data_IF_212753413880
#
_entry.id   IF_212753413880
#
_cell.length_a   1.000
_cell.length_b   1.000
_cell.length_c   1.000
_cell.angle_alpha   90.00
_cell.angle_beta   90.00
_cell.angle_gamma   90.00
#
_symmetry.space_group_name_H-M   'P 1'
#
loop_
_entity.id
_entity.type
_entity.pdbx_description
1 polymer ?
#
# COMPACT_ATOMS: atom_id res chain seq x y z
N UNK A 1 -8.68 -5.96 -16.50
CA UNK A 1 -6.98 -6.32 -15.84
C UNK A 1 -7.09 -6.55 -14.73
N UNK A 2 -6.03 -7.24 -14.54
CA UNK A 2 -5.48 -8.14 -12.78
C UNK A 2 -5.92 -7.00 -11.57
N UNK A 3 -5.98 -5.57 -11.94
CA UNK A 3 -6.49 -5.23 -10.69
C UNK A 3 -8.00 -5.48 -10.54
N UNK A 4 -8.63 -5.56 -11.33
CA UNK A 4 -9.86 -5.01 -11.58
C UNK A 4 -10.46 -6.33 -10.98
N UNK A 5 -9.94 -7.63 -10.69
CA UNK A 5 -9.99 -9.14 -9.93
C UNK A 5 -10.06 -8.62 -8.43
N UNK A 6 -8.51 -7.99 -7.81
CA UNK A 6 -8.77 -7.84 -6.72
C UNK A 6 -9.91 -6.60 -6.08
N UNK A 7 -10.35 -5.57 -6.97
CA UNK A 7 -11.19 -4.67 -6.38
C UNK A 7 -12.90 -5.51 -6.04
N UNK A 8 -13.19 -6.57 -6.80
CA UNK A 8 -13.97 -7.44 -6.49
C UNK A 8 -14.42 -8.36 -5.14
N UNK A 9 -13.06 -8.60 -4.56
CA UNK A 9 -13.10 -9.89 -3.63
C UNK A 9 -13.04 -8.73 -2.53
N UNK A 10 -14.00 -8.84 -1.51
CA UNK A 10 -14.29 -8.20 -0.09
C UNK A 10 -13.29 -9.76 0.55
N UNK A 11 -11.69 -9.37 0.29
CA UNK A 11 -10.58 -9.80 0.85
C UNK A 11 -10.74 -9.57 2.33
N UNK A 12 -10.55 -10.64 3.58
CA UNK A 12 -10.76 -10.01 4.89
C UNK A 12 -8.85 -9.34 5.45
N UNK A 13 -9.40 -8.43 5.30
CA UNK A 13 -8.11 -7.58 5.72
C UNK A 13 -7.52 -6.30 4.88
N UNK A 14 -6.77 -5.09 5.43
CA UNK A 14 -6.44 -3.84 5.12
C UNK A 14 -6.12 -4.24 3.69
N UNK A 15 -6.51 -2.79 2.78
CA UNK A 15 -6.18 -2.93 1.00
C UNK A 15 -5.19 -1.48 1.38
N UNK A 16 -4.53 -1.79 0.39
CA UNK A 16 -3.29 -0.39 0.45
C UNK A 16 -3.38 0.03 -1.08
N UNK A 17 -3.65 1.30 -1.85
CA UNK A 17 -3.70 1.54 -2.83
C UNK A 17 -3.14 3.20 -2.85
N UNK A 18 -2.01 3.36 -3.82
CA UNK A 18 -1.75 4.54 -3.97
C UNK A 18 -2.89 5.00 -4.72
N UNK A 19 -3.12 6.15 -4.24
CA UNK A 19 -4.31 7.37 -5.02
C UNK A 19 -4.10 7.67 -6.14
N UNK A 20 -4.45 8.04 -6.75
CA UNK A 20 -4.40 8.71 -8.11
C UNK A 20 -3.53 7.94 -9.35
N UNK A 21 -3.58 6.26 -9.41
CA UNK A 21 -2.60 5.77 -10.06
C UNK A 21 -3.20 4.23 -10.17
N UNK A 22 -3.99 4.33 -9.12
CA UNK A 22 -4.61 3.16 -9.76
C UNK A 22 -4.38 1.44 -9.47
N UNK A 23 -2.94 1.41 -9.26
CA UNK A 23 -2.16 0.22 -9.49
C UNK A 23 -0.82 0.78 -8.27
N UNK A 24 -0.36 -0.30 -7.67
CA UNK A 24 -0.62 -1.43 -7.00
C UNK A 24 -1.83 -1.65 -6.16
N UNK A 25 -2.36 -2.56 -6.04
CA UNK A 25 -3.12 -3.04 -4.60
C UNK A 25 -2.43 -3.75 -4.06
N UNK A 26 -1.87 -3.37 -2.65
CA UNK A 26 -1.58 -4.49 -1.66
C UNK A 26 -2.61 -4.62 -0.61
N UNK A 27 -2.46 -6.32 -0.15
CA UNK A 27 -3.38 -6.99 0.51
C UNK A 27 -2.57 -7.28 1.54
N UNK A 28 -3.03 -7.08 2.96
CA UNK A 28 -2.37 -7.57 3.73
C UNK A 28 -3.73 -8.13 4.75
N UNK A 29 -3.18 -9.50 5.43
CA UNK A 29 -3.87 -10.22 6.42
C UNK A 29 -3.36 -9.77 7.84
N UNK A 30 -4.21 -9.88 8.90
CA UNK A 30 -4.04 -9.27 10.25
C UNK A 30 -4.55 -7.98 10.75
N UNK A 31 -4.17 -7.18 11.64
CA UNK A 31 -4.40 -6.17 11.92
C UNK A 31 -2.98 -5.40 11.90
N UNK A 32 -2.28 -4.55 11.12
CA UNK A 32 -1.16 -3.76 11.62
C UNK A 32 -1.15 -2.61 11.96
N UNK A 33 -0.13 -2.83 12.85
CA UNK A 33 0.16 -1.56 13.71
C UNK A 33 0.90 0.11 12.93
N UNK A 34 0.24 0.85 13.16
CA UNK A 34 0.81 2.37 12.92
C UNK A 34 1.99 2.30 11.87
N UNK A 35 3.13 1.66 12.37
CA UNK A 35 3.93 1.49 11.98
C UNK A 35 4.27 0.65 10.99
N UNK A 36 3.72 -0.63 10.55
CA UNK A 36 3.62 -1.54 9.54
C UNK A 36 2.68 -1.06 8.32
N UNK A 37 1.55 -0.28 8.87
CA UNK A 37 0.53 0.16 7.97
C UNK A 37 1.34 1.34 7.44
N UNK A 38 2.47 2.30 8.03
CA UNK A 38 3.25 3.28 7.23
C UNK A 38 4.45 2.40 6.23
N UNK A 39 4.91 1.26 7.21
CA UNK A 39 5.75 0.43 5.97
C UNK A 39 4.58 -0.22 4.68
N UNK A 40 4.06 -0.79 4.73
CA UNK A 40 2.99 -1.04 3.94
C UNK A 40 3.02 0.12 2.94
N UNK A 41 2.23 0.90 3.40
CA UNK A 41 2.05 2.10 2.46
C UNK A 41 3.12 2.36 1.77
N UNK A 42 4.23 2.68 2.25
CA UNK A 42 5.52 2.76 1.71
C UNK A 42 6.39 1.94 0.39
N UNK A 43 5.73 0.77 0.79
CA UNK A 43 6.32 -0.76 -0.31
C UNK A 43 5.17 -0.41 -1.55
N UNK A 44 4.18 0.13 -1.20
CA UNK A 44 2.85 0.56 -1.91
C UNK A 44 3.25 1.30 -3.40
N UNK A 45 4.04 2.57 -2.45
CA UNK A 45 4.05 3.96 -2.90
C UNK A 45 4.96 3.27 -4.02
N UNK A 46 6.10 2.55 -3.30
CA UNK A 46 7.59 2.09 -4.41
C UNK A 46 7.06 1.28 -5.48
N UNK A 47 5.89 0.77 -5.49
CA UNK A 47 5.57 -0.17 -6.16
C UNK A 47 4.63 0.40 -7.31
N UNK A 48 3.84 1.75 -7.12
CA UNK A 48 3.28 2.37 -8.18
C UNK A 48 3.47 3.38 -9.56
N UNK A 49 2.76 3.68 -9.77
CA UNK A 49 3.15 4.73 -11.00
C UNK A 49 4.03 6.25 -10.44
N UNK A 50 4.06 6.38 -9.07
CA UNK A 50 4.31 7.33 -8.59
C UNK A 50 5.52 7.53 -7.62
N UNK A 51 6.13 6.40 -8.02
CA UNK A 51 7.41 5.94 -6.84
C UNK A 51 8.36 7.53 -7.29
N UNK A 52 7.98 7.74 -8.19
CA UNK A 52 9.05 8.65 -8.40
C UNK A 52 9.01 10.27 -7.88
N UNK A 53 7.95 10.55 -7.27
CA UNK A 53 7.06 11.61 -6.14
C UNK A 53 7.84 11.28 -4.97
N UNK A 54 8.68 12.36 -4.35
CA UNK A 54 8.62 12.59 -2.97
C UNK A 54 7.99 11.99 -1.74
N UNK A 55 6.82 12.20 -2.31
CA UNK A 55 5.26 11.59 -1.27
C UNK A 55 4.36 11.19 -2.05
N UNK A 56 3.92 10.13 -1.47
CA UNK A 56 2.77 9.38 -1.98
C UNK A 56 1.60 9.53 -1.09
N UNK A 57 0.10 9.49 -1.39
CA UNK A 57 -0.66 9.25 -0.94
C UNK A 57 -1.21 8.23 -1.14
N UNK A 58 -1.81 6.95 -0.05
CA UNK A 58 -1.89 6.03 0.03
C UNK A 58 -2.98 5.76 0.63
N UNK A 59 -4.57 5.33 0.00
CA UNK A 59 -5.50 4.96 1.19
C UNK A 59 -5.09 3.44 1.97
N UNK A 60 -5.90 3.30 3.12
CA UNK A 60 -5.33 2.31 3.70
C UNK A 60 -7.09 2.29 3.95
N UNK A 61 -7.53 0.70 3.90
CA UNK A 61 -9.02 0.88 3.61
C UNK A 61 -9.49 -0.71 4.48
N UNK A 62 -10.29 -0.83 4.89
CA UNK A 62 -10.93 -2.05 5.41
C UNK A 62 -12.33 -1.90 6.58
N UNK A 63 -13.34 -2.83 6.07
CA UNK A 63 -14.85 -2.78 6.82
C UNK A 63 -14.88 -1.25 6.78
N UNK A 64 -15.24 -0.58 5.53
CA UNK A 64 -15.60 0.97 5.52
C UNK A 64 -14.79 1.86 6.00
N UNK A 65 -14.01 1.80 6.84
CA UNK A 65 -12.68 2.60 7.43
C UNK A 65 -11.67 3.14 6.40
N UNK A 66 -11.62 4.04 5.90
CA UNK A 66 -10.40 4.66 5.41
C UNK A 66 -9.85 5.70 6.02
N UNK A 67 -7.92 5.54 5.97
CA UNK A 67 -6.79 6.61 5.90
C UNK A 67 -6.14 6.89 4.76
N UNK A 68 -5.61 8.12 4.95
CA UNK A 68 -4.99 8.30 4.12
C UNK A 68 -3.42 8.35 4.55
N UNK A 69 -2.61 7.82 4.27
CA UNK A 69 -0.84 7.88 4.56
C UNK A 69 -0.17 8.48 3.75
N UNK A 70 0.56 9.70 3.90
CA UNK A 70 1.49 10.48 3.23
C UNK A 70 2.65 9.59 2.97
N UNK A 71 3.24 9.46 2.49
CA UNK A 71 4.39 8.04 2.89
C UNK A 71 5.65 8.55 1.41
N UNK A 72 6.74 8.77 1.76
CA UNK A 72 7.61 8.44 0.73
C UNK A 72 7.76 6.92 0.21
N UNK A 73 7.96 6.61 -1.06
CA UNK A 73 8.30 4.73 -1.60
C UNK A 73 9.71 4.84 -0.83
N UNK A 74 9.37 3.59 -0.50
CA UNK A 74 10.30 2.49 0.41
C UNK A 74 11.95 2.69 -0.20
N UNK A 75 13.20 3.05 0.57
CA UNK A 75 14.76 3.09 0.09
C UNK A 75 14.61 1.44 -0.31
N UNK A 76 15.63 1.35 -1.21
CA UNK A 76 15.99 -0.57 -1.38
C UNK A 76 17.26 -0.47 -0.12
N UNK A 77 17.45 0.27 0.60
CA UNK A 77 18.41 -0.56 2.00
C UNK A 77 17.17 -0.76 2.83
N UNK A 78 16.30 -0.25 2.95
CA UNK A 78 15.06 -0.61 3.95
C UNK A 78 14.76 -2.53 3.19
N UNK A 79 14.38 -1.86 1.85
CA UNK A 79 13.99 -3.56 1.47
C UNK A 79 15.36 -4.87 1.80
N UNK A 80 16.12 -4.29 1.54
CA UNK A 80 17.02 -5.62 1.96
C UNK A 80 17.35 -6.55 2.90
N UNK A 81 16.62 -5.52 4.04
CA UNK A 81 16.61 -5.98 5.33
C UNK A 81 15.25 -6.98 5.79
N UNK A 82 14.68 -7.34 4.70
CA UNK A 82 13.62 -8.42 4.80
C UNK A 82 13.08 -8.97 3.23
N UNK A 83 14.39 -9.24 2.63
CA UNK A 83 15.00 -10.56 1.59
C UNK A 83 15.44 -11.79 2.86
N UNK A 84 14.14 -12.18 2.50
CA UNK A 84 14.85 -13.66 2.90
C UNK A 84 15.70 -14.47 2.00
#
# INVERSE_FOLDING_TARGET
SENQFLQRFDLPGWRFEALRCGSPITVVEGEPDDNLKMLIASITARYSDRRGEPLVEVAARRDGREEVLLVPPVADQVLEAYRI
#
